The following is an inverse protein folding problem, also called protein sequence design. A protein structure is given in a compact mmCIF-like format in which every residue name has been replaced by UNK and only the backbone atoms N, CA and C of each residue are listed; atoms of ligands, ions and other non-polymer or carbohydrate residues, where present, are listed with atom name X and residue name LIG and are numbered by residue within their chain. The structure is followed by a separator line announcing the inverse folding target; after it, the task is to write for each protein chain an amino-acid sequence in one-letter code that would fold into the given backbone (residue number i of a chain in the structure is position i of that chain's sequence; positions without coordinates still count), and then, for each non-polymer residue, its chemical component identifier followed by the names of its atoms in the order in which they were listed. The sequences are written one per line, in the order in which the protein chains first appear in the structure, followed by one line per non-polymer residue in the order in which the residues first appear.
data_IF_879960878426
#
_entry.id   IF_879960878426
#
_cell.length_a   1.000
_cell.length_b   1.000
_cell.length_c   1.000
_cell.angle_alpha   90.00
_cell.angle_beta   90.00
_cell.angle_gamma   90.00
#
_symmetry.space_group_name_H-M   'P 1'
#
loop_
_entity.id
_entity.type
_entity.pdbx_description
1 polymer ?
#
# COMPACT_ATOMS: atom_id res chain seq x y z
N UNK A 1 15.74 20.78 18.35
CA UNK A 1 15.17 20.24 16.86
C UNK A 1 13.56 19.86 17.47
N UNK A 2 12.82 21.27 16.86
CA UNK A 2 11.26 21.82 17.01
C UNK A 2 10.73 20.60 16.48
N UNK A 3 9.59 20.14 17.65
CA UNK A 3 8.71 19.51 17.33
C UNK A 3 7.29 20.53 16.97
N UNK A 4 7.24 20.45 15.92
CA UNK A 4 6.26 21.92 15.56
C UNK A 4 6.26 21.54 14.19
N UNK A 5 5.86 20.41 13.52
CA UNK A 5 5.35 19.81 12.26
C UNK A 5 4.38 18.76 12.18
N UNK A 6 3.55 19.23 11.59
CA UNK A 6 1.71 19.27 11.30
C UNK A 6 0.89 18.58 12.13
N UNK A 7 0.20 20.08 13.21
CA UNK A 7 -0.83 19.59 13.47
C UNK A 7 -1.73 18.66 12.52
N UNK A 8 -1.67 17.86 12.50
CA UNK A 8 -2.71 16.91 11.48
C UNK A 8 -3.93 17.12 12.53
N UNK A 9 -4.79 17.35 12.14
CA UNK A 9 -6.16 17.80 12.25
C UNK A 9 -6.95 16.45 12.75
N UNK A 10 -6.77 16.19 14.37
CA UNK A 10 -6.98 15.11 15.04
C UNK A 10 -8.68 14.55 14.40
N UNK A 11 -8.62 13.55 13.46
CA UNK A 11 -9.78 12.95 12.76
C UNK A 11 -10.33 11.62 13.64
N UNK A 12 -11.77 11.24 13.20
CA UNK A 12 -11.99 9.99 14.26
C UNK A 12 -11.11 8.68 14.10
N UNK A 13 -10.57 8.78 12.94
CA UNK A 13 -9.73 7.45 12.26
C UNK A 13 -8.47 7.43 13.65
N UNK A 14 -7.95 8.68 13.59
CA UNK A 14 -6.68 9.25 14.66
C UNK A 14 -6.86 8.81 15.69
N UNK A 15 -8.20 9.31 16.32
CA UNK A 15 -8.55 8.95 17.81
C UNK A 15 -8.74 7.11 18.48
N UNK A 16 -9.34 6.77 16.79
CA UNK A 16 -9.38 5.39 17.54
C UNK A 16 -7.63 4.55 17.45
N UNK A 17 -7.21 5.18 16.74
CA UNK A 17 -5.85 4.66 16.76
C UNK A 17 -4.87 4.86 18.00
N UNK A 18 -4.90 6.06 18.59
CA UNK A 18 -4.67 6.25 19.60
C UNK A 18 -4.67 5.74 20.83
N UNK A 19 -5.86 4.72 20.97
CA UNK A 19 -6.09 3.59 22.04
C UNK A 19 -4.67 2.78 21.59
N UNK A 20 -3.88 2.63 20.39
CA UNK A 20 -3.13 1.74 20.22
C UNK A 20 -2.10 1.92 20.17
N UNK A 21 -1.56 3.25 20.27
CA UNK A 21 -0.17 4.46 20.16
C UNK A 21 0.27 3.68 21.31
N UNK A 22 1.31 3.20 22.05
CA UNK A 22 2.34 2.76 22.96
C UNK A 22 3.15 4.22 22.99
N UNK A 23 3.58 4.90 23.89
CA UNK A 23 4.54 5.64 24.63
C UNK A 23 5.11 4.97 25.38
N UNK A 24 6.20 4.57 25.22
CA UNK A 24 7.70 4.15 26.28
C UNK A 24 8.20 4.68 27.37
N UNK A 25 8.41 6.05 27.03
CA UNK A 25 9.16 7.59 27.86
C UNK A 25 9.13 7.40 29.31
N UNK A 26 10.44 7.00 29.58
CA UNK A 26 10.26 7.12 31.22
C UNK A 26 10.04 5.63 31.54
N UNK A 27 9.33 4.47 30.84
CA UNK A 27 8.80 3.17 31.11
C UNK A 27 10.14 1.94 31.55
N UNK A 28 9.85 1.02 32.42
CA UNK A 28 10.88 -0.28 32.34
C UNK A 28 10.54 -0.90 31.31
N UNK A 29 11.84 -1.26 30.82
CA UNK A 29 11.75 -2.55 29.91
C UNK A 29 11.13 -3.70 30.70
N UNK A 30 10.08 -4.40 29.97
CA UNK A 30 9.16 -5.54 30.14
C UNK A 30 9.39 -6.41 29.77
N UNK A 31 9.19 -7.95 29.73
CA UNK A 31 8.40 -9.19 28.55
C UNK A 31 7.10 -8.35 28.01
N UNK A 32 6.64 -9.48 27.14
CA UNK A 32 5.08 -9.35 26.84
C UNK A 32 4.13 -9.58 28.21
N UNK A 33 4.15 -10.19 29.45
CA UNK A 33 3.93 -11.23 30.31
C UNK A 33 4.32 -9.95 31.51
N UNK A 34 4.37 -8.68 31.14
CA UNK A 34 5.18 -7.53 32.11
C UNK A 34 5.77 -7.59 33.57
N UNK A 35 7.02 -8.75 32.98
CA UNK A 35 8.21 -9.01 34.00
C UNK A 35 8.92 -8.05 33.57
N UNK A 36 9.76 -7.57 34.35
CA UNK A 36 10.94 -6.47 34.28
C UNK A 36 11.99 -6.89 34.12
N UNK A 37 12.66 -6.61 32.86
CA UNK A 37 14.03 -7.08 33.09
C UNK A 37 14.89 -6.15 33.33
N UNK A 38 16.16 -7.03 33.83
CA UNK A 38 17.29 -6.57 34.76
C UNK A 38 18.68 -6.00 33.68
N UNK A 39 18.28 -7.30 32.64
CA UNK A 39 19.92 -6.91 31.92
C UNK A 39 19.24 -7.54 30.61
N UNK A 40 19.51 -6.76 29.72
CA UNK A 40 19.31 -6.79 27.78
C UNK A 40 20.23 -7.63 26.88
N UNK A 41 21.36 -7.30 27.75
CA UNK A 41 22.24 -7.45 26.99
C UNK A 41 23.41 -8.78 26.59
N UNK A 42 22.66 -9.76 28.12
CA UNK A 42 23.31 -10.82 28.43
C UNK A 42 22.19 -11.99 28.00
N UNK A 43 22.38 -13.68 28.16
CA UNK A 43 21.80 -14.62 28.13
C UNK A 43 22.13 -15.49 29.69
N UNK A 44 21.33 -15.61 30.21
CA UNK A 44 21.47 -16.91 31.29
C UNK A 44 22.27 -17.59 30.63
N UNK A 45 23.21 -17.37 31.39
CA UNK A 45 24.57 -19.12 31.07
C UNK A 45 24.67 -19.66 32.56
N UNK A 46 25.19 -20.86 32.11
CA UNK A 46 25.56 -21.56 33.48
C UNK A 46 26.98 -21.41 33.89
N UNK A 47 27.45 -19.95 34.59
CA UNK A 47 28.53 -19.39 34.98
C UNK A 47 29.05 -18.22 33.79
N UNK A 48 29.68 -17.34 33.77
CA UNK A 48 30.44 -16.44 32.70
C UNK A 48 30.56 -16.47 31.25
N UNK A 49 30.71 -18.00 31.67
CA UNK A 49 31.92 -18.28 30.02
C UNK A 49 31.35 -19.63 29.73
N UNK A 50 30.05 -20.44 30.01
CA UNK A 50 29.36 -21.21 30.58
C UNK A 50 28.45 -21.46 29.09
N UNK A 51 27.55 -22.73 29.07
CA UNK A 51 26.19 -22.57 28.11
C UNK A 51 25.05 -22.18 28.34
N UNK A 52 24.34 -21.16 27.20
CA UNK A 52 23.06 -21.03 27.31
C UNK A 52 22.37 -21.90 28.35
N UNK A 53 21.59 -21.49 29.33
CA UNK A 53 20.13 -22.33 29.57
C UNK A 53 18.91 -22.19 29.06
N UNK A 54 18.40 -23.41 28.80
CA UNK A 54 16.83 -23.43 28.09
C UNK A 54 15.85 -22.35 29.17
N UNK A 55 15.84 -22.33 30.33
CA UNK A 55 15.11 -21.91 31.54
C UNK A 55 14.62 -20.33 31.33
N UNK A 56 15.81 -19.84 30.36
CA UNK A 56 16.29 -18.38 29.88
C UNK A 56 14.72 -17.86 29.31
N UNK A 57 14.16 -17.35 29.66
CA UNK A 57 12.23 -17.21 29.61
C UNK A 57 12.43 -15.89 28.50
N UNK A 58 12.87 -14.92 28.91
CA UNK A 58 13.56 -13.90 28.57
C UNK A 58 13.93 -13.85 27.05
N UNK A 59 14.49 -14.35 26.94
CA UNK A 59 15.84 -14.38 25.85
C UNK A 59 14.64 -15.19 24.63
N UNK A 60 13.91 -16.36 24.99
CA UNK A 60 13.49 -16.88 24.28
C UNK A 60 12.06 -16.50 23.67
N UNK A 61 11.82 -15.72 24.37
CA UNK A 61 10.28 -15.19 24.00
C UNK A 61 10.86 -13.63 22.99
N UNK A 62 11.77 -12.98 23.42
CA UNK A 62 12.43 -11.87 22.31
C UNK A 62 12.85 -12.38 20.93
N UNK A 63 13.46 -13.81 21.33
CA UNK A 63 13.55 -14.57 19.87
C UNK A 63 12.67 -15.02 19.33
N UNK A 64 11.33 -15.40 20.18
CA UNK A 64 10.23 -16.18 18.99
C UNK A 64 8.93 -15.24 18.52
N UNK A 65 9.71 -13.80 18.88
CA UNK A 65 8.82 -12.68 18.35
C UNK A 65 9.52 -12.48 17.24
N UNK A 66 11.05 -12.21 17.30
CA UNK A 66 11.82 -12.21 16.12
C UNK A 66 11.70 -12.77 14.84
N UNK A 67 11.65 -13.88 15.22
CA UNK A 67 12.16 -15.15 14.16
C UNK A 67 10.27 -15.22 13.85
N UNK A 68 9.51 -14.68 14.25
CA UNK A 68 7.80 -14.41 13.48
C UNK A 68 7.50 -12.99 12.80
N UNK A 69 8.40 -12.16 12.43
CA UNK A 69 8.03 -11.04 12.44
C UNK A 69 7.58 -10.81 10.86
N UNK A 70 8.35 -11.51 10.54
CA UNK A 70 7.66 -11.65 8.68
C UNK A 70 6.37 -12.08 8.60
N UNK A 71 5.69 -11.29 8.04
CA UNK A 71 4.17 -11.83 7.16
C UNK A 71 4.51 -11.91 5.78
N UNK A 72 3.53 -13.16 5.06
CA UNK A 72 3.46 -12.29 3.54
C UNK A 72 3.19 -11.25 2.61
N UNK A 73 4.33 -10.97 2.00
CA UNK A 73 3.99 -9.58 1.20
C UNK A 73 2.39 -9.97 0.60
N UNK A 74 2.11 -8.91 -0.16
CA UNK A 74 1.19 -8.86 -0.65
C UNK A 74 1.81 -9.83 -2.15
N UNK A 75 1.27 -9.93 -3.01
CA UNK A 75 1.11 -11.19 -4.53
C UNK A 75 2.13 -9.85 -5.41
N UNK A 76 0.76 -8.99 -5.54
CA UNK A 76 1.38 -7.72 -6.51
C UNK A 76 1.27 -6.55 -5.50
N UNK A 77 1.59 -5.53 -5.79
CA UNK A 77 2.01 -4.37 -5.08
C UNK A 77 2.45 -4.09 -3.86
N UNK A 78 3.54 -5.45 -3.73
CA UNK A 78 4.34 -5.21 -2.22
C UNK A 78 4.81 -4.20 -1.91
N UNK A 79 5.74 -3.55 -2.92
CA UNK A 79 6.40 -2.41 -2.23
C UNK A 79 5.55 -1.35 -2.51
N UNK A 80 5.21 -0.45 -1.41
CA UNK A 80 4.09 0.63 -1.46
C UNK A 80 4.89 1.59 0.18
N UNK A 81 4.34 2.77 -0.43
CA UNK A 81 4.30 3.87 1.02
C UNK A 81 2.92 4.24 1.38
N UNK A 82 2.41 4.96 2.70
CA UNK A 82 1.06 5.17 2.77
C UNK A 82 1.46 6.38 3.66
N UNK A 83 -0.20 7.21 3.52
CA UNK A 83 -0.24 8.00 4.27
C UNK A 83 -1.21 8.41 4.87
N UNK A 84 -1.67 9.09 6.12
CA UNK A 84 -3.04 9.24 6.72
C UNK A 84 -3.57 11.02 5.72
N UNK A 85 -5.02 11.06 5.65
CA UNK A 85 -5.13 12.78 5.41
C UNK A 85 -6.79 12.62 5.61
N UNK A 86 -7.37 13.27 4.76
CA UNK A 86 -8.45 13.41 4.79
C UNK A 86 -9.46 14.28 3.31
N UNK A 87 -10.78 13.91 3.01
CA UNK A 87 -11.47 14.04 1.82
C UNK A 87 -12.56 14.80 2.25
N UNK A 88 -12.68 15.60 1.27
CA UNK A 88 -14.11 16.99 1.73
C UNK A 88 -14.66 17.05 0.11
N UNK A 89 -15.81 16.55 -0.10
CA UNK A 89 -16.77 16.79 -1.20
C UNK A 89 -16.92 18.24 -1.51
N UNK A 90 -16.70 18.50 -2.73
CA UNK A 90 -16.79 20.39 -2.86
C UNK A 90 -18.46 21.10 -2.52
N UNK A 91 -19.34 19.80 -3.28
CA UNK A 91 -20.84 20.29 -3.14
C UNK A 91 -21.40 19.10 -2.75
N UNK A 92 -22.68 18.77 -2.11
CA UNK A 92 -23.54 17.82 -2.18
C UNK A 92 -23.38 17.36 -3.64
N UNK A 93 -23.40 15.95 -3.61
CA UNK A 93 -23.23 14.73 -4.87
C UNK A 93 -24.72 13.83 -4.78
N UNK A 94 -26.14 14.18 -4.03
CA UNK A 94 -27.20 13.64 -3.51
C UNK A 94 -28.35 13.36 -4.81
N UNK A 95 -28.08 13.86 -5.87
CA UNK A 95 -28.66 13.91 -7.37
C UNK A 95 -27.76 12.58 -7.84
N UNK A 96 -26.88 12.52 -7.82
CA UNK A 96 -25.86 11.27 -8.32
C UNK A 96 -26.08 10.03 -7.67
N UNK A 97 -25.47 10.46 -6.00
CA UNK A 97 -25.08 8.92 -4.91
C UNK A 97 -25.87 9.37 -3.61
N UNK A 98 -26.37 8.57 -3.32
CA UNK A 98 -26.58 8.75 -1.38
C UNK A 98 -25.09 8.19 -0.82
N UNK A 99 -24.24 7.83 -1.79
CA UNK A 99 -23.26 7.85 -0.80
C UNK A 99 -23.12 8.91 0.46
N UNK A 100 -22.41 8.20 1.78
CA UNK A 100 -22.10 9.82 3.06
C UNK A 100 -20.96 9.90 2.54
N UNK A 101 -19.99 9.66 1.36
CA UNK A 101 -18.17 10.06 1.70
C UNK A 101 -18.55 11.95 1.82
N UNK A 102 -18.82 12.79 2.39
CA UNK A 102 -18.83 13.91 2.56
C UNK A 102 -17.73 14.55 2.86
N UNK A 103 -16.73 13.69 4.33
CA UNK A 103 -15.65 14.61 4.99
C UNK A 103 -15.51 13.60 5.82
N UNK A 104 -14.17 12.46 5.38
CA UNK A 104 -13.71 11.38 5.80
C UNK A 104 -12.29 11.53 5.82
N UNK A 105 -12.12 11.33 7.03
CA UNK A 105 -10.71 10.61 7.45
C UNK A 105 -10.63 9.42 6.01
N UNK A 106 -9.05 9.95 5.24
CA UNK A 106 -8.75 8.55 4.19
C UNK A 106 -7.26 8.12 5.10
N UNK A 107 -7.09 6.91 4.18
CA UNK A 107 -5.85 5.80 4.67
C UNK A 107 -5.20 5.87 3.22
N UNK A 108 -4.28 6.47 2.20
CA UNK A 108 -3.70 6.01 1.24
C UNK A 108 -2.84 5.01 1.11
N UNK A 109 -2.44 4.23 0.13
CA UNK A 109 -1.39 3.63 -0.27
C UNK A 109 -1.30 3.49 -1.55
N UNK A 110 0.13 4.29 -1.98
CA UNK A 110 1.21 4.22 -3.29
C UNK A 110 2.10 2.68 -3.63
N UNK A 111 2.22 2.36 -4.47
CA UNK A 111 2.59 1.11 -4.76
C UNK A 111 3.12 0.59 -6.21
N UNK A 112 4.23 0.51 -6.49
CA UNK A 112 4.66 0.18 -7.53
C UNK A 112 3.84 -1.89 -8.16
N UNK A 113 4.16 -2.39 -8.65
CA UNK A 113 3.09 -3.92 -9.05
C UNK A 113 3.95 -4.83 -9.06
N UNK A 114 5.15 -5.20 -10.13
CA UNK A 114 5.79 -6.18 -10.05
C UNK A 114 7.00 -6.67 -9.20
N UNK A 115 7.81 -5.84 -8.45
CA UNK A 115 8.64 -5.93 -7.42
C UNK A 115 8.30 -6.42 -6.62
N UNK A 116 8.69 -7.24 -5.94
CA UNK A 116 8.89 -7.93 -4.29
C UNK A 116 9.09 -6.16 -2.97
N UNK A 117 8.71 -6.46 -1.93
CA UNK A 117 8.41 -5.32 -1.20
C UNK A 117 10.23 -4.69 -0.77
N UNK A 118 11.49 -5.26 -1.39
CA UNK A 118 12.48 -4.47 -1.64
C UNK A 118 13.23 -3.73 -2.33
N UNK A 119 12.44 -4.05 -3.28
CA UNK A 119 12.76 -3.34 -4.60
C UNK A 119 12.86 -1.62 -4.50
N UNK A 120 13.77 -1.22 -5.49
CA UNK A 120 14.12 0.46 -6.01
C UNK A 120 12.56 0.84 -6.45
N UNK A 121 12.29 2.18 -5.88
CA UNK A 121 10.55 2.67 -5.74
C UNK A 121 10.88 3.45 -7.38
N UNK A 122 11.95 3.94 -8.02
CA UNK A 122 12.11 4.37 -9.00
C UNK A 122 12.14 4.09 -10.38
N UNK A 123 12.17 2.19 -10.62
CA UNK A 123 11.55 1.61 -11.51
C UNK A 123 10.84 2.04 -12.60
N UNK A 124 10.43 1.77 -13.85
CA UNK A 124 9.13 1.33 -14.58
C UNK A 124 8.61 0.89 -14.38
N UNK A 125 7.24 0.94 -13.97
CA UNK A 125 6.40 0.19 -13.38
C UNK A 125 4.85 0.88 -13.50
N UNK A 126 3.58 0.72 -13.34
CA UNK A 126 2.59 0.89 -12.97
C UNK A 126 2.38 1.31 -11.73
N UNK A 127 2.26 2.53 -10.95
CA UNK A 127 1.91 2.96 -9.61
C UNK A 127 0.74 2.71 -9.44
N UNK A 128 0.18 1.57 -8.18
CA UNK A 128 -1.14 1.60 -7.66
C UNK A 128 -1.54 2.84 -6.90
N UNK A 129 -2.39 2.94 -6.91
CA UNK A 129 -3.24 4.23 -6.25
C UNK A 129 -4.29 3.60 -5.32
N UNK A 130 -4.16 3.04 -4.00
CA UNK A 130 -5.16 3.01 -3.59
C UNK A 130 -5.70 3.89 -2.36
N UNK A 131 -6.47 3.84 -2.24
CA UNK A 131 -7.70 5.35 -0.85
C UNK A 131 -8.26 4.31 -0.54
N UNK A 132 -8.46 4.28 1.07
CA UNK A 132 -9.71 4.01 1.83
C UNK A 132 -10.06 5.24 2.48
N UNK A 133 -11.59 5.04 2.36
CA UNK A 133 -12.99 5.97 2.94
C UNK A 133 -13.23 5.34 4.09
N UNK A 134 -12.87 6.15 5.52
CA UNK A 134 -13.43 5.78 6.29
C UNK A 134 -14.92 6.22 6.62
N UNK A 135 -15.82 6.39 5.91
CA UNK A 135 -17.18 6.66 5.81
C UNK A 135 -17.89 6.10 7.25
N UNK A 136 -19.20 7.22 7.78
CA UNK A 136 -20.09 6.53 8.76
C UNK A 136 -20.79 5.57 7.99
N UNK A 137 -21.10 4.97 6.90
CA UNK A 137 -21.76 3.55 6.47
C UNK A 137 -20.94 2.56 5.91
N UNK A 138 -19.96 2.34 6.20
CA UNK A 138 -18.97 2.01 6.17
C UNK A 138 -17.44 2.06 5.55
N UNK A 139 -16.80 1.22 5.21
CA UNK A 139 -15.71 1.66 4.54
C UNK A 139 -15.56 1.55 2.93
N UNK A 140 -15.71 2.79 2.28
CA UNK A 140 -14.85 2.31 0.84
C UNK A 140 -13.65 2.78 0.59
N UNK A 141 -13.31 1.31 -0.88
CA UNK A 141 -12.04 1.37 -0.98
C UNK A 141 -11.77 1.58 -2.62
N UNK A 142 -11.58 2.69 -2.79
CA UNK A 142 -10.82 3.15 -4.00
C UNK A 142 -9.66 2.70 -4.52
N UNK A 143 -9.47 1.72 -5.11
CA UNK A 143 -8.31 0.66 -5.42
C UNK A 143 -8.05 0.97 -7.17
N UNK A 144 -7.19 2.10 -6.91
CA UNK A 144 -6.67 2.37 -8.90
C UNK A 144 -5.14 2.42 -9.14
N UNK A 145 -5.43 2.87 -10.12
CA UNK A 145 -3.59 2.98 -10.91
C UNK A 145 -3.30 4.27 -11.33
N UNK A 146 -2.42 4.90 -11.36
CA UNK A 146 -1.85 5.96 -12.48
C UNK A 146 -1.93 5.87 -13.55
N UNK A 147 -2.77 4.60 -14.38
CA UNK A 147 -3.16 4.59 -15.86
C UNK A 147 -4.41 4.45 -15.73
N UNK A 148 -5.23 5.06 -16.95
CA UNK A 148 -7.00 4.67 -16.44
C UNK A 148 -7.48 3.79 -17.62
N UNK A 149 -6.36 2.75 -17.92
CA UNK A 149 -6.46 1.22 -18.41
C UNK A 149 -5.87 0.11 -18.00
N UNK A 150 -6.00 -0.82 -18.22
CA UNK A 150 -5.23 -2.06 -17.85
C UNK A 150 -4.89 -2.99 -18.86
N UNK A 151 -4.12 -3.90 -18.74
CA UNK A 151 -3.34 -5.05 -19.39
C UNK A 151 -4.59 -5.55 -20.25
N UNK A 152 -5.37 -6.53 -19.26
CA UNK A 152 -6.27 -7.52 -19.41
C UNK A 152 -7.71 -6.97 -19.77
N UNK A 153 -8.42 -7.47 -20.37
CA UNK A 153 -9.88 -7.48 -20.38
C UNK A 153 -10.76 -8.62 -18.98
N UNK A 154 -9.95 -9.43 -19.11
CA UNK A 154 -11.01 -10.29 -18.23
C UNK A 154 -10.09 -10.68 -17.18
N UNK A 155 -10.61 -10.85 -15.80
CA UNK A 155 -10.17 -10.85 -14.56
C UNK A 155 -9.49 -12.61 -14.71
N UNK A 156 -10.22 -13.41 -15.50
CA UNK A 156 -9.42 -14.72 -15.80
C UNK A 156 -7.94 -14.90 -16.10
N UNK A 157 -7.43 -14.20 -16.62
CA UNK A 157 -5.89 -13.76 -17.44
C UNK A 157 -5.22 -13.31 -16.37
N UNK A 158 -5.21 -12.57 -15.28
CA UNK A 158 -5.05 -11.53 -14.04
C UNK A 158 -3.31 -12.76 -13.64
N UNK A 159 -3.72 -14.47 -13.54
CA UNK A 159 -2.27 -15.17 -13.61
C UNK A 159 -1.18 -15.12 -14.41
N UNK A 160 -1.95 -15.21 -15.52
CA UNK A 160 -1.12 -15.53 -16.21
C UNK A 160 -0.11 -14.12 -16.75
N UNK A 161 -1.05 -12.98 -16.66
CA UNK A 161 0.29 -11.84 -16.74
C UNK A 161 0.75 -11.55 -15.55
N UNK A 162 0.66 -11.78 -14.86
CA UNK A 162 0.98 -11.68 -13.37
C UNK A 162 2.47 -12.22 -13.53
N UNK A 163 2.44 -13.71 -13.86
CA UNK A 163 3.68 -14.76 -14.00
C UNK A 163 4.22 -13.97 -15.17
N UNK A 164 3.86 -13.50 -16.44
CA UNK A 164 5.01 -13.00 -17.01
C UNK A 164 5.34 -11.76 -16.48
N UNK A 165 4.82 -10.58 -15.73
CA UNK A 165 5.62 -9.64 -15.98
C UNK A 165 6.43 -9.67 -14.01
N UNK A 166 6.19 -10.70 -13.83
CA UNK A 166 7.03 -11.16 -12.47
C UNK A 166 8.44 -11.90 -12.99
N UNK A 167 9.28 -11.65 -12.16
CA UNK A 167 10.66 -12.08 -12.37
C UNK A 167 10.51 -13.88 -12.66
N UNK A 168 11.04 -14.37 -13.57
CA UNK A 168 11.15 -15.79 -14.21
C UNK A 168 11.27 -16.44 -13.17
N UNK A 169 10.74 -17.58 -13.12
CA UNK A 169 10.40 -18.99 -11.94
C UNK A 169 11.78 -19.33 -11.74
N UNK A 170 12.51 -19.62 -13.21
CA UNK A 170 13.81 -20.36 -12.83
C UNK A 170 15.20 -19.92 -11.73
N UNK A 171 15.48 -18.54 -12.04
CA UNK A 171 16.28 -18.03 -11.36
C UNK A 171 15.47 -16.47 -10.57
N UNK A 172 14.46 -16.26 -10.30
CA UNK A 172 13.90 -15.21 -9.90
C UNK A 172 14.53 -13.81 -10.40
N UNK A 173 14.37 -14.02 -11.77
CA UNK A 173 15.47 -12.56 -12.50
C UNK A 173 14.54 -12.36 -13.61
N UNK A 174 14.25 -10.35 -14.08
CA UNK A 174 15.06 -9.35 -13.12
C UNK A 174 13.65 -8.86 -12.16
N UNK A 175 13.99 -8.32 -11.16
CA UNK A 175 13.05 -7.42 -10.39
C UNK A 175 12.88 -6.49 -10.91
N UNK A 176 11.35 -6.36 -10.73
CA UNK A 176 10.80 -4.67 -10.76
C UNK A 176 10.94 -4.42 -11.85
N UNK A 177 11.23 -4.91 -13.19
CA UNK A 177 11.60 -4.55 -14.55
C UNK A 177 10.99 -5.46 -15.61
N UNK A 178 9.94 -5.01 -16.11
CA UNK A 178 9.30 -5.88 -17.30
C UNK A 178 10.10 -5.89 -18.37
N UNK A 179 11.34 -5.67 -19.11
CA UNK A 179 12.37 -6.30 -19.67
C UNK A 179 12.78 -7.10 -19.43
N UNK A 180 12.73 -8.50 -19.81
CA UNK A 180 12.72 -9.72 -19.79
C UNK A 180 11.22 -10.87 -21.13
N UNK A 181 12.12 -12.07 -21.28
CA UNK A 181 11.32 -12.43 -22.48
C UNK A 181 9.74 -12.77 -22.24
N UNK A 182 10.05 -13.30 -20.52
CA UNK A 182 8.21 -13.93 -20.85
C UNK A 182 7.09 -12.76 -20.67
N UNK A 183 7.69 -11.52 -20.42
CA UNK A 183 6.71 -10.51 -20.29
C UNK A 183 6.55 -10.03 -21.59
N UNK A 184 7.25 -10.20 -22.78
CA UNK A 184 6.97 -9.49 -24.04
C UNK A 184 6.27 -10.53 -24.53
N UNK A 185 6.67 -11.60 -24.41
CA UNK A 185 6.24 -12.77 -24.93
C UNK A 185 4.43 -12.89 -24.96
N UNK A 186 4.09 -12.88 -24.11
CA UNK A 186 2.68 -12.28 -23.30
C UNK A 186 2.22 -11.30 -24.26
N UNK A 187 2.93 -9.91 -24.20
CA UNK A 187 2.72 -9.15 -24.70
C UNK A 187 1.81 -9.40 -26.27
N UNK A 188 3.05 -9.94 -27.09
CA UNK A 188 3.04 -10.25 -28.28
C UNK A 188 1.87 -11.10 -28.84
N UNK A 189 1.91 -12.28 -27.63
CA UNK A 189 0.46 -12.70 -28.01
C UNK A 189 -1.15 -12.43 -27.61
N UNK A 190 -1.17 -11.14 -26.57
CA UNK A 190 -2.31 -10.42 -26.37
C UNK A 190 -2.53 -9.31 -26.81
N UNK A 191 -2.87 -8.75 -27.95
CA UNK A 191 -3.37 -7.74 -28.66
C UNK A 191 -4.27 -6.83 -27.66
N UNK A 192 -4.85 -7.38 -26.92
CA UNK A 192 -5.51 -6.32 -25.75
C UNK A 192 -4.78 -5.22 -25.22
N UNK A 193 -3.30 -5.83 -24.47
CA UNK A 193 -2.93 -5.14 -23.68
C UNK A 193 -2.20 -3.77 -24.64
N UNK A 194 -1.93 -3.62 -25.76
CA UNK A 194 -1.48 -2.57 -26.85
C UNK A 194 -1.83 -1.10 -26.40
N UNK A 195 -3.35 -0.89 -26.08
CA UNK A 195 -3.17 0.45 -25.12
C UNK A 195 -2.61 0.86 -23.73
N UNK A 196 -2.25 -0.16 -22.87
CA UNK A 196 -1.53 0.12 -21.86
C UNK A 196 -0.14 -0.04 -22.50
N UNK A 197 0.56 -0.81 -22.82
CA UNK A 197 1.82 -0.93 -23.63
C UNK A 197 2.24 0.85 -24.02
N UNK A 198 1.45 1.35 -24.66
CA UNK A 198 1.64 2.84 -24.65
C UNK A 198 2.21 3.37 -23.50
N UNK A 199 1.11 3.33 -22.63
CA UNK A 199 1.08 3.93 -21.41
C UNK A 199 2.21 3.80 -20.07
N UNK A 200 2.74 2.20 -20.25
CA UNK A 200 3.66 1.69 -19.68
C UNK A 200 5.37 1.92 -20.23
N UNK A 201 5.31 2.23 -21.79
CA UNK A 201 6.77 3.03 -22.27
C UNK A 201 6.68 4.58 -22.10
N UNK A 202 5.51 5.35 -21.89
CA UNK A 202 5.66 6.82 -21.54
C UNK A 202 6.17 6.97 -20.25
N UNK A 203 6.64 8.40 -19.91
CA UNK A 203 7.23 8.77 -18.93
C UNK A 203 6.55 8.49 -17.85
N UNK A 204 4.74 8.10 -18.07
CA UNK A 204 3.96 7.97 -16.86
C UNK A 204 4.17 7.23 -15.94
N UNK A 205 5.05 5.78 -16.04
CA UNK A 205 5.45 4.89 -14.86
C UNK A 205 6.36 4.92 -14.77
N UNK A 206 7.22 6.14 -14.81
CA UNK A 206 8.29 6.53 -14.30
C UNK A 206 7.88 7.86 -13.43
N UNK A 207 7.27 8.26 -12.50
CA UNK A 207 6.77 9.42 -11.95
C UNK A 207 7.36 10.15 -10.78
N UNK A 208 7.95 11.22 -11.40
CA UNK A 208 8.71 12.32 -10.42
C UNK A 208 9.06 11.81 -9.10
N UNK A 209 7.51 11.84 -8.45
CA UNK A 209 6.47 11.77 -7.41
C UNK A 209 5.53 11.00 -7.29
N UNK A 210 4.91 10.66 -6.30
CA UNK A 210 3.27 10.19 -6.25
C UNK A 210 2.45 11.35 -6.03
N UNK A 211 3.16 12.37 -5.49
CA UNK A 211 1.85 13.68 -5.40
C UNK A 211 1.99 14.44 -6.64
N UNK A 212 2.79 13.85 -7.59
CA UNK A 212 2.56 14.63 -9.64
C UNK A 212 2.53 13.63 -10.58
N UNK A 213 1.26 12.32 -9.76
CA UNK A 213 0.75 11.70 -10.85
C UNK A 213 -0.65 11.71 -10.84
N UNK A 214 -1.32 11.29 -11.65
CA UNK A 214 -2.44 11.55 -11.76
C UNK A 214 -3.22 9.86 -11.20
N UNK A 215 -4.63 9.57 -10.72
CA UNK A 215 -5.12 8.24 -10.51
C UNK A 215 -6.59 8.08 -10.93
N UNK A 216 -6.58 6.71 -11.19
CA UNK A 216 -7.67 6.03 -11.59
C UNK A 216 -8.19 5.25 -11.24
N UNK A 217 -9.66 5.14 -11.08
CA UNK A 217 -10.38 3.47 -11.00
C UNK A 217 -10.27 2.65 -12.24
N UNK A 218 -10.09 3.38 -12.96
CA UNK A 218 -9.65 2.40 -14.32
C UNK A 218 -11.21 1.39 -14.88
N UNK A 219 -11.94 1.03 -13.82
CA UNK A 219 -13.01 0.44 -14.27
C UNK A 219 -14.43 1.63 -14.41
N UNK A 220 -15.99 1.00 -15.05
CA UNK A 220 -16.54 2.07 -14.96
C UNK A 220 -17.53 1.76 -13.88
N UNK A 221 -17.88 1.73 -12.83
CA UNK A 221 -18.99 2.34 -11.57
C UNK A 221 -19.90 2.79 -11.78
N UNK A 222 -21.09 2.35 -11.06
CA UNK A 222 -22.19 2.75 -11.31
C UNK A 222 -22.48 3.60 -9.75
N UNK A 223 -23.01 4.87 -9.74
CA UNK A 223 -23.83 5.72 -8.70
C UNK A 223 -25.16 5.54 -8.80
N UNK A 224 -25.66 5.41 -7.38
CA UNK A 224 -27.42 5.36 -6.95
C UNK A 224 -27.51 6.14 -6.25
N UNK A 225 -28.57 7.16 -6.48
CA UNK A 225 -29.17 7.73 -5.79
C UNK A 225 -30.07 7.50 -5.18
N UNK A 226 -30.72 8.10 -4.37
CA UNK A 226 -31.71 7.86 -2.86
C UNK A 226 -32.97 7.28 -4.07
N UNK A 227 -33.48 8.13 -4.98
CA UNK A 227 -34.71 7.50 -5.94
C UNK A 227 -34.33 6.45 -6.79
N UNK A 228 -33.28 5.66 -6.35
CA UNK A 228 -32.80 4.36 -7.20
C UNK A 228 -32.05 4.86 -8.40
N UNK A 229 -32.60 6.15 -9.00
CA UNK A 229 -31.66 6.24 -10.26
C UNK A 229 -30.11 6.03 -10.28
N UNK A 230 -29.68 5.49 -11.78
CA UNK A 230 -28.88 5.50 -11.74
C UNK A 230 -27.84 6.22 -13.19
N UNK A 231 -26.11 6.40 -12.65
CA UNK A 231 -25.62 6.69 -13.83
C UNK A 231 -23.97 5.93 -13.38
N UNK A 232 -23.28 6.32 -14.78
CA UNK A 232 -21.84 5.48 -15.04
C UNK A 232 -20.91 6.81 -14.09
N UNK A 233 -20.02 6.05 -13.99
CA UNK A 233 -18.98 7.32 -13.45
C UNK A 233 -17.86 6.16 -13.53
N UNK A 234 -16.54 7.00 -13.87
CA UNK A 234 -14.87 6.63 -13.48
C UNK A 234 -14.50 7.56 -12.30
N UNK A 235 -13.65 7.05 -12.00
CA UNK A 235 -13.06 8.05 -10.79
C UNK A 235 -11.68 8.21 -11.16
N UNK A 236 -11.31 9.64 -10.98
CA UNK A 236 -10.15 10.30 -11.78
C UNK A 236 -9.47 11.08 -10.30
N UNK A 237 -8.37 10.77 -9.94
CA UNK A 237 -7.54 11.63 -8.66
C UNK A 237 -6.56 12.93 -10.03
N UNK A 238 -6.86 14.00 -9.67
CA UNK A 238 -5.97 15.28 -10.44
C UNK A 238 -5.08 15.64 -9.36
N UNK A 239 -3.92 15.93 -9.66
CA UNK A 239 -2.58 16.67 -8.82
C UNK A 239 -3.16 18.03 -9.09
N UNK A 240 -3.10 18.77 -7.70
CA UNK A 240 -2.74 20.12 -7.57
C UNK A 240 -1.11 21.01 -7.38
N UNK A 241 -0.12 19.87 -7.79
CA UNK A 241 1.01 20.54 -8.31
C UNK A 241 1.30 20.49 -9.28
N UNK A 242 1.66 21.64 -10.09
CA UNK A 242 1.96 21.76 -11.26
C UNK A 242 3.52 22.43 -11.21
N UNK A 243 4.20 22.18 -12.24
CA UNK A 243 5.69 22.51 -12.29
C UNK A 243 5.57 24.24 -12.68
N UNK A 244 6.37 24.86 -11.47
CA UNK A 244 6.85 25.89 -11.92
C UNK A 244 8.26 25.74 -12.29
N UNK A 245 8.37 26.01 -13.60
CA UNK A 245 9.75 25.88 -13.99
C UNK A 245 10.42 27.46 -13.25
#
# INVERSE_FOLDING_TARGET
MNRENSRVHENKQQKQLNEFVRNNYGKEMTTEGSVKISDDENTLKAGERGPQLLEDFVMREKMTHFDREQIPERVVHARGYAAHGYFQVYESQEERTSAKFLQDPVFLRFSQVAGSRGVNETNRDVRGFATKFYTEEGNFDLVGSNIPVFFIQDGIKFPDLIHAVKPEPHNEIPQGQTAHDTFWDFIANNQESAHMMMWIMSDRTIPRSFRMMEGFGVHTFRFVNEAGKSGFVKFHWKQNLVYTH
#
